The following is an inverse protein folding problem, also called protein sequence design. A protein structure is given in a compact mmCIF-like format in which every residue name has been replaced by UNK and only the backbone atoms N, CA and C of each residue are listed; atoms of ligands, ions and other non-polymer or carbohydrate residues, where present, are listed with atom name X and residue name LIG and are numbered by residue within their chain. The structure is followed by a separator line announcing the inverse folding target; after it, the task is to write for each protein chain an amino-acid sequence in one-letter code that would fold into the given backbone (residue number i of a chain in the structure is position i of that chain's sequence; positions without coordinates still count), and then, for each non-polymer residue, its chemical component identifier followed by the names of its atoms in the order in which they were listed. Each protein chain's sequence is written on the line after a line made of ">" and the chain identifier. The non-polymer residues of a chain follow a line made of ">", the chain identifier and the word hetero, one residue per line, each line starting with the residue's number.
data_IF_456364764999
#
_entry.id   IF_456364764999
#
_cell.length_a   1.000
_cell.length_b   1.000
_cell.length_c   1.000
_cell.angle_alpha   90.00
_cell.angle_beta   90.00
_cell.angle_gamma   90.00
#
_symmetry.space_group_name_H-M   'P 1'
#
loop_
_entity.id
_entity.type
_entity.pdbx_description
1 polymer ?
#
# COMPACT_ATOMS: atom_id res chain seq x y z
N UNK A 1 -15.42 0.77 7.54
CA UNK A 1 -15.59 0.92 9.19
C UNK A 1 -14.28 0.16 9.75
N UNK A 2 -13.72 0.11 10.80
CA UNK A 2 -12.41 0.01 11.41
C UNK A 2 -13.30 -0.71 12.66
N UNK A 3 -12.91 -2.15 12.73
CA UNK A 3 -13.12 -3.05 14.23
C UNK A 3 -11.99 -3.49 14.32
N UNK A 4 -11.94 -3.83 15.98
CA UNK A 4 -10.56 -4.27 16.39
C UNK A 4 -11.74 -5.63 17.24
N UNK A 5 -10.99 -7.19 17.07
CA UNK A 5 -11.24 -8.00 17.54
C UNK A 5 -10.17 -9.11 17.82
N UNK A 6 -9.87 -9.75 18.84
CA UNK A 6 -8.78 -10.77 18.99
C UNK A 6 -8.70 -11.92 17.74
N UNK A 7 -7.94 -12.19 18.25
CA UNK A 7 -7.12 -13.41 16.96
C UNK A 7 -8.07 -14.75 16.78
N UNK A 8 -8.58 -15.04 18.22
CA UNK A 8 -9.84 -15.67 18.17
C UNK A 8 -10.78 -15.59 17.59
N UNK A 9 -11.45 -14.78 17.05
CA UNK A 9 -12.55 -14.01 16.29
C UNK A 9 -13.47 -13.75 17.66
N UNK A 10 -13.17 -13.80 18.80
CA UNK A 10 -14.04 -13.02 19.90
C UNK A 10 -13.29 -11.24 20.03
N UNK A 11 -14.94 -10.51 20.67
CA UNK A 11 -14.69 -9.34 21.61
C UNK A 11 -14.78 -8.44 20.55
N UNK A 12 -15.85 -8.54 19.58
CA UNK A 12 -15.37 -7.06 18.32
C UNK A 12 -15.25 -6.00 18.69
N UNK A 13 -15.11 -5.09 18.71
CA UNK A 13 -15.09 -3.44 19.03
C UNK A 13 -15.04 -2.77 18.12
N UNK A 14 -15.90 -1.74 18.19
CA UNK A 14 -15.96 -0.53 17.00
C UNK A 14 -15.09 0.41 16.89
N UNK A 15 -14.03 0.85 16.27
CA UNK A 15 -13.29 1.82 16.56
C UNK A 15 -13.20 2.88 15.71
N UNK A 16 -13.85 2.68 14.50
CA UNK A 16 -14.44 3.75 13.52
C UNK A 16 -15.42 3.21 12.14
N UNK A 17 -16.45 4.53 12.32
CA UNK A 17 -17.39 4.18 11.87
C UNK A 17 -16.95 4.95 10.09
N UNK A 18 -16.32 5.71 9.87
CA UNK A 18 -16.00 5.99 8.82
C UNK A 18 -15.98 5.09 7.36
N UNK A 19 -15.51 4.90 6.23
CA UNK A 19 -15.44 4.35 5.26
C UNK A 19 -13.83 3.80 4.88
N UNK A 20 -13.54 3.28 5.78
CA UNK A 20 -11.86 2.77 6.03
C UNK A 20 -11.42 1.76 4.98
N UNK A 21 -10.45 2.22 4.47
CA UNK A 21 -9.21 0.83 3.73
C UNK A 21 -7.94 1.25 4.07
N UNK A 22 -7.68 0.14 3.25
CA UNK A 22 -6.05 -0.33 3.64
C UNK A 22 -5.43 -0.22 4.90
N UNK A 23 -5.70 -0.39 5.87
CA UNK A 23 -5.41 0.05 7.37
C UNK A 23 -3.67 -0.64 7.61
N UNK A 24 -3.01 0.46 8.26
CA UNK A 24 -2.05 -0.17 8.57
C UNK A 24 -1.85 0.50 10.34
N UNK A 25 -1.47 -0.50 11.28
CA UNK A 25 -1.47 -0.45 12.60
C UNK A 25 0.09 -0.25 13.01
N UNK A 26 0.10 0.80 13.74
CA UNK A 26 1.91 1.06 14.45
C UNK A 26 1.85 1.19 15.61
N UNK A 27 2.00 0.83 16.63
CA UNK A 27 1.66 1.22 18.13
C UNK A 27 -0.16 1.35 18.35
N UNK A 28 -0.11 2.82 18.93
CA UNK A 28 -1.06 2.56 19.31
C UNK A 28 -1.79 3.84 18.28
N UNK A 29 -1.52 3.73 17.09
CA UNK A 29 -2.23 4.62 16.09
C UNK A 29 -2.79 3.55 14.70
N UNK A 30 -3.91 4.11 14.62
CA UNK A 30 -4.14 3.00 12.96
C UNK A 30 -3.78 4.11 12.29
N UNK A 31 -3.12 4.07 10.89
CA UNK A 31 -3.39 4.74 10.07
C UNK A 31 -4.28 4.05 8.33
N UNK A 32 -4.88 4.84 8.00
CA UNK A 32 -6.15 4.46 7.09
C UNK A 32 -6.37 5.81 5.83
N UNK A 33 -6.77 4.66 5.11
CA UNK A 33 -7.50 5.68 4.05
C UNK A 33 -9.17 6.09 4.12
N UNK A 34 -9.35 6.97 4.27
CA UNK A 34 -10.54 7.28 4.24
C UNK A 34 -10.91 8.13 3.06
N UNK A 35 -12.38 6.96 2.61
CA UNK A 35 -13.19 7.07 1.26
C UNK A 35 -14.37 8.30 1.58
N UNK A 36 -14.36 9.51 0.79
CA UNK A 36 -15.36 10.43 1.18
C UNK A 36 -16.26 9.80 -0.09
N UNK A 37 -17.20 9.35 0.14
CA UNK A 37 -18.25 8.39 -1.20
C UNK A 37 -18.98 9.75 -1.68
N UNK A 38 -19.52 10.94 -1.10
CA UNK A 38 -20.06 12.03 -2.10
C UNK A 38 -18.95 13.32 -2.67
N UNK A 39 -17.76 12.89 -2.85
CA UNK A 39 -16.65 13.41 -3.15
C UNK A 39 -16.15 13.09 -4.38
N UNK A 40 -15.94 11.38 -3.63
CA UNK A 40 -15.19 10.31 -4.67
C UNK A 40 -13.86 10.40 -3.96
N UNK A 41 -13.08 10.72 -2.86
CA UNK A 41 -11.94 11.25 -2.93
C UNK A 41 -11.32 10.36 -1.53
N UNK A 42 -10.32 9.81 -1.73
CA UNK A 42 -9.80 8.85 -0.80
C UNK A 42 -8.86 9.71 0.16
N UNK A 43 -8.64 10.28 1.52
CA UNK A 43 -7.79 10.40 2.36
C UNK A 43 -6.73 9.90 2.93
N UNK A 44 -5.72 10.50 3.36
CA UNK A 44 -4.97 9.87 4.35
C UNK A 44 -5.44 10.09 5.75
N UNK A 45 -5.99 9.79 6.70
CA UNK A 45 -6.03 9.49 8.45
C UNK A 45 -5.44 8.90 8.91
N UNK A 46 -5.64 9.20 10.24
CA UNK A 46 -5.14 8.56 11.97
C UNK A 46 -5.64 8.67 12.73
N UNK A 47 -6.27 7.63 13.57
CA UNK A 47 -7.21 7.41 14.36
C UNK A 47 -6.20 6.36 15.73
N UNK A 48 -6.79 6.62 16.88
CA UNK A 48 -6.33 5.95 18.19
C UNK A 48 -6.46 4.61 17.83
N UNK A 49 -6.07 3.81 18.36
CA UNK A 49 -6.26 2.07 18.71
C UNK A 49 -7.89 1.78 20.12
N UNK A 50 -8.07 3.03 20.34
CA UNK A 50 -9.07 3.28 21.44
C UNK A 50 -10.33 3.89 20.86
N UNK A 51 -10.17 4.59 19.39
CA UNK A 51 -11.43 5.10 18.43
C UNK A 51 -11.03 6.79 18.89
N UNK A 52 -10.14 7.58 19.93
CA UNK A 52 -9.88 8.59 20.18
C UNK A 52 -8.69 9.49 19.29
N UNK A 53 -8.55 10.66 18.83
CA UNK A 53 -7.73 11.46 17.99
C UNK A 53 -8.10 10.96 16.74
N UNK A 54 -9.29 10.60 15.83
CA UNK A 54 -9.35 10.80 14.80
C UNK A 54 -9.01 12.13 13.93
N UNK A 55 -8.36 12.31 12.60
CA UNK A 55 -7.46 13.18 11.97
C UNK A 55 -7.19 12.44 11.05
N UNK A 56 -6.79 13.67 9.77
CA UNK A 56 -6.42 14.09 8.55
C UNK A 56 -5.03 14.06 8.91
N UNK A 57 -4.14 13.29 8.25
CA UNK A 57 -2.72 13.59 7.24
C UNK A 57 -2.61 14.34 6.49
N UNK A 58 -3.27 13.92 5.51
CA UNK A 58 -3.15 14.71 4.00
C UNK A 58 -4.93 14.32 3.37
N UNK A 59 -4.53 15.85 2.51
CA UNK A 59 -6.39 15.81 1.31
C UNK A 59 -5.76 15.45 0.24
N UNK A 60 -4.72 14.75 0.12
CA UNK A 60 -4.35 14.46 -1.37
C UNK A 60 -5.21 12.81 -1.73
N UNK A 61 -5.64 12.80 -2.83
CA UNK A 61 -6.14 11.42 -3.58
C UNK A 61 -5.69 9.72 -3.26
N UNK A 62 -4.86 9.70 -1.83
CA UNK A 62 -4.59 8.69 -1.54
C UNK A 62 -4.51 7.49 -1.45
N UNK A 63 -4.41 6.45 -1.90
CA UNK A 63 -4.58 4.79 -2.45
C UNK A 63 -3.15 4.28 -1.74
N UNK A 64 -3.67 2.53 -1.33
CA UNK A 64 -2.83 1.66 -1.43
C UNK A 64 -1.96 2.19 -0.41
N UNK A 65 -2.05 2.93 0.53
CA UNK A 65 -1.31 3.35 1.59
C UNK A 65 -0.36 1.63 2.31
N UNK A 66 1.27 2.36 2.88
CA UNK A 66 1.65 1.55 3.55
C UNK A 66 2.42 2.31 4.39
N UNK A 67 2.95 2.04 5.91
CA UNK A 67 3.40 2.89 6.71
C UNK A 67 4.40 1.79 7.49
N UNK A 68 5.91 2.24 7.11
CA UNK A 68 7.19 1.95 7.52
C UNK A 68 8.11 3.32 8.57
N UNK A 69 8.07 2.92 9.98
CA UNK A 69 8.39 3.97 10.76
C UNK A 69 7.91 5.23 10.77
N UNK A 70 8.40 6.36 10.86
CA UNK A 70 7.77 7.47 10.65
C UNK A 70 7.05 7.98 9.07
N UNK A 71 7.48 7.37 8.14
CA UNK A 71 6.70 7.42 7.16
C UNK A 71 5.61 6.42 6.27
N UNK A 72 4.97 7.46 5.65
CA UNK A 72 3.60 6.68 4.69
C UNK A 72 3.96 6.87 3.55
N UNK A 73 4.06 5.94 2.38
CA UNK A 73 4.07 5.77 1.32
C UNK A 73 2.59 5.36 0.79
N UNK A 74 1.92 5.84 -0.34
CA UNK A 74 1.28 5.72 -1.24
C UNK A 74 0.78 5.95 -2.92
N UNK A 75 -0.08 5.87 -2.99
CA UNK A 75 -0.51 6.26 -4.65
C UNK A 75 -1.31 7.31 -4.37
N UNK A 76 -0.30 8.48 -5.18
CA UNK A 76 -1.44 9.77 -5.54
C UNK A 76 -2.62 9.65 -7.13
N UNK A 77 -3.49 9.40 -6.43
CA UNK A 77 -4.69 9.34 -7.84
C UNK A 77 -4.83 10.55 -8.36
N UNK A 78 -4.64 11.67 -7.20
CA UNK A 78 -4.56 13.44 -8.25
C UNK A 78 -3.54 13.73 -8.93
N UNK A 79 -2.21 13.02 -8.49
CA UNK A 79 -1.38 13.19 -9.81
C UNK A 79 -0.94 12.05 -10.29
N UNK A 80 -2.06 11.36 -11.40
CA UNK A 80 -1.54 10.48 -11.95
C UNK A 80 -0.96 8.89 -11.78
N UNK A 81 -1.66 8.56 -10.20
CA UNK A 81 -1.29 7.52 -9.16
C UNK A 81 -0.12 7.19 -9.45
N UNK A 82 1.22 8.49 -9.73
CA UNK A 82 2.68 8.10 -8.84
C UNK A 82 2.51 8.15 -7.99
N UNK A 83 4.09 7.75 -7.24
CA UNK A 83 4.68 7.47 -5.83
C UNK A 83 4.98 8.02 -4.88
N UNK A 84 4.43 8.67 -3.70
CA UNK A 84 4.54 9.73 -2.82
C UNK A 84 5.11 8.67 -1.47
N UNK A 85 5.75 9.94 -0.60
CA UNK A 85 5.75 9.39 0.99
C UNK A 85 5.37 10.79 1.67
N UNK A 86 5.07 10.72 2.91
CA UNK A 86 4.47 11.54 3.85
C UNK A 86 5.06 10.83 5.27
N UNK A 87 5.04 12.07 6.13
CA UNK A 87 5.42 11.79 7.40
C UNK A 87 4.36 11.30 8.46
N UNK A 88 3.99 10.76 9.22
CA UNK A 88 3.14 10.05 9.76
C UNK A 88 2.51 11.29 10.87
N UNK A 89 2.98 12.32 10.87
CA UNK A 89 2.43 13.79 10.80
C UNK A 89 2.04 14.74 10.35
N UNK A 90 1.70 14.32 8.87
CA UNK A 90 1.49 14.99 8.04
C UNK A 90 2.95 15.94 7.36
N UNK A 91 3.92 15.92 7.89
CA UNK A 91 5.08 16.89 7.60
C UNK A 91 6.08 16.21 6.24
N UNK A 92 6.81 16.83 5.50
CA UNK A 92 7.57 16.42 4.68
C UNK A 92 7.65 15.55 4.12
N UNK A 93 5.95 15.92 3.01
CA UNK A 93 5.48 15.64 1.62
C UNK A 93 6.46 15.55 0.67
N UNK A 94 6.91 14.36 -0.20
CA UNK A 94 7.72 14.10 -0.55
C UNK A 94 7.09 13.03 -2.12
N UNK A 95 7.38 13.37 -3.33
CA UNK A 95 7.36 12.09 -4.43
C UNK A 95 8.13 11.80 -4.86
N UNK A 96 8.12 10.13 -4.76
CA UNK A 96 9.39 9.64 -4.57
C UNK A 96 9.28 9.05 -6.56
N UNK A 97 8.54 9.07 -7.01
CA UNK A 97 8.92 8.54 -9.03
C UNK A 97 7.50 8.46 -9.58
N UNK A 98 7.45 9.22 -10.89
CA UNK A 98 6.65 9.25 -11.85
C UNK A 98 6.00 8.06 -12.81
N UNK A 99 6.88 6.98 -12.02
CA UNK A 99 6.01 5.61 -12.47
C UNK A 99 4.18 5.48 -11.60
N UNK A 100 3.42 5.00 -12.85
CA UNK A 100 2.54 4.72 -12.20
C UNK A 100 2.40 3.82 -11.52
N UNK A 101 1.44 3.56 -10.36
CA UNK A 101 1.75 2.69 -9.49
C UNK A 101 0.69 2.33 -8.60
N UNK A 102 0.31 1.27 -8.81
CA UNK A 102 -0.93 0.15 -7.90
C UNK A 102 -0.50 -0.50 -6.94
N UNK A 103 -1.02 -1.35 -6.07
CA UNK A 103 -0.85 -1.78 -4.98
C UNK A 103 0.67 -1.64 -4.36
N UNK A 104 1.15 -0.25 -3.64
CA UNK A 104 2.50 -0.31 -3.61
C UNK A 104 2.67 -1.51 -2.17
N UNK A 105 3.61 -2.08 -1.83
CA UNK A 105 3.94 -3.19 -0.66
C UNK A 105 5.58 -2.10 -0.26
N UNK A 106 5.80 -1.90 1.02
CA UNK A 106 6.51 -1.94 1.68
C UNK A 106 7.30 -2.35 2.24
N UNK A 107 9.08 -2.67 2.06
CA UNK A 107 9.67 -3.74 2.78
C UNK A 107 11.08 -4.04 2.68
N UNK A 108 12.03 -3.91 3.98
CA UNK A 108 13.70 -3.63 3.70
C UNK A 108 14.06 -2.91 2.74
N UNK A 109 13.29 -1.30 3.05
CA UNK A 109 14.10 -0.22 2.32
C UNK A 109 13.62 -0.04 1.00
N UNK A 110 12.44 -0.98 0.26
CA UNK A 110 11.90 -0.62 -0.74
C UNK A 110 10.66 -0.92 -1.10
N UNK A 111 10.40 -0.13 -2.07
CA UNK A 111 8.80 -0.18 -2.36
C UNK A 111 8.95 -0.98 -3.50
N UNK A 112 7.63 -2.04 -3.28
CA UNK A 112 7.39 -2.83 -4.51
C UNK A 112 6.17 -2.51 -5.28
N UNK A 113 6.03 -2.38 -6.34
CA UNK A 113 4.92 -1.83 -7.14
C UNK A 113 4.71 -2.71 -8.54
N UNK A 114 3.35 -2.47 -8.61
CA UNK A 114 2.45 -2.81 -10.19
C UNK A 114 2.92 -1.69 -10.85
N UNK A 115 4.06 -1.68 -12.04
CA UNK A 115 4.11 -0.69 -12.89
C UNK A 115 3.18 0.04 -13.98
N UNK A 116 1.90 0.44 -13.66
CA UNK A 116 1.32 0.46 -14.85
C UNK A 116 1.91 1.08 -16.35
N UNK A 117 2.84 1.86 -15.39
CA UNK A 117 3.39 2.85 -16.97
C UNK A 117 3.95 1.76 -17.75
N UNK A 118 4.49 0.55 -17.23
CA UNK A 118 5.15 -0.71 -18.24
C UNK A 118 3.57 -2.21 -17.77
N UNK A 119 2.78 -1.96 -18.41
CA UNK A 119 1.52 -2.96 -18.63
C UNK A 119 1.53 -3.54 -17.68
N UNK A 120 1.59 -3.30 -16.21
CA UNK A 120 1.62 -3.90 -15.05
C UNK A 120 2.86 -4.75 -14.47
N UNK A 121 3.70 -4.63 -15.18
CA UNK A 121 5.06 -5.11 -14.77
C UNK A 121 5.88 -5.48 -13.21
N UNK A 122 6.45 -6.06 -12.29
CA UNK A 122 6.58 -5.91 -11.20
C UNK A 122 7.77 -5.13 -11.23
N UNK A 123 7.86 -4.29 -10.19
CA UNK A 123 9.38 -3.54 -10.37
C UNK A 123 9.27 -3.43 -8.28
N UNK A 124 10.72 -2.41 -8.25
CA UNK A 124 11.02 -2.38 -6.79
C UNK A 124 11.89 -1.12 -7.15
N UNK A 125 11.45 -0.06 -6.27
CA UNK A 125 12.60 1.15 -6.15
C UNK A 125 12.90 1.52 -4.72
N UNK A 126 13.96 1.84 -4.57
CA UNK A 126 14.26 2.74 -2.88
C UNK A 126 13.29 3.61 -2.52
N UNK A 127 13.32 3.43 -1.20
CA UNK A 127 11.44 4.25 -0.59
C UNK A 127 12.59 5.28 -0.35
N UNK A 128 14.21 6.16 -1.45
CA UNK A 128 14.52 7.45 -1.63
C UNK A 128 14.32 8.09 -2.91
N UNK A 129 13.88 7.04 -3.67
CA UNK A 129 13.47 6.82 -5.04
C UNK A 129 14.33 6.72 -6.26
N UNK A 130 15.21 6.28 -5.63
CA UNK A 130 16.62 5.36 -6.33
C UNK A 130 16.17 4.23 -7.02
N UNK A 131 17.74 3.65 -7.86
CA UNK A 131 17.32 2.22 -8.12
C UNK A 131 16.37 1.80 -8.42
N UNK A 132 15.33 2.23 -9.55
CA UNK A 132 14.21 1.36 -9.85
C UNK A 132 14.55 0.70 -10.66
N UNK A 133 13.87 -0.72 -10.35
CA UNK A 133 14.54 -1.95 -11.08
C UNK A 133 13.41 -2.97 -11.28
N UNK A 134 13.12 -3.56 -12.85
CA UNK A 134 12.50 -4.79 -12.88
C UNK A 134 12.66 -5.78 -12.47
N UNK A 135 11.36 -6.30 -11.52
CA UNK A 135 11.67 -7.74 -11.22
C UNK A 135 10.98 -9.28 -12.42
N UNK A 136 9.98 -8.94 -13.38
CA UNK A 136 9.04 -9.31 -13.54
C UNK A 136 8.69 -9.19 -14.91
N UNK A 137 8.25 -9.81 -15.93
CA UNK A 137 7.71 -9.56 -17.15
C UNK A 137 6.35 -9.78 -17.32
N UNK A 138 5.77 -10.39 -16.02
CA UNK A 138 4.32 -11.15 -15.72
C UNK A 138 3.36 -9.59 -15.89
N UNK A 139 2.56 -9.91 -16.47
CA UNK A 139 0.96 -8.92 -15.90
C UNK A 139 0.92 -9.14 -14.51
N UNK A 140 1.20 -8.46 -13.46
CA UNK A 140 0.61 -8.37 -12.59
C UNK A 140 -0.30 -7.78 -11.83
N UNK A 141 -0.65 -8.53 -10.94
CA UNK A 141 -2.27 -7.72 -10.03
C UNK A 141 -2.00 -8.25 -8.89
N UNK A 142 -2.66 -7.28 -7.65
CA UNK A 142 -2.66 -7.80 -6.26
C UNK A 142 -1.32 -8.41 -5.43
N UNK A 143 -0.12 -7.70 -5.96
CA UNK A 143 1.07 -8.13 -5.53
C UNK A 143 0.98 -8.11 -3.79
N UNK A 144 1.66 -8.89 -3.14
CA UNK A 144 1.84 -9.04 -1.69
C UNK A 144 2.99 -9.96 -1.15
N UNK A 145 3.69 -9.10 -0.50
CA UNK A 145 4.88 -9.43 0.05
C UNK A 145 4.79 -10.53 1.66
N UNK A 146 5.42 -11.49 1.22
CA UNK A 146 5.63 -12.97 2.48
C UNK A 146 6.82 -12.90 2.84
N UNK A 147 7.55 -13.51 3.43
CA UNK A 147 8.54 -14.15 3.89
C UNK A 147 10.06 -13.94 2.90
N UNK A 148 10.05 -12.97 1.91
CA UNK A 148 11.18 -12.53 0.74
C UNK A 148 10.66 -12.74 -0.26
N UNK A 149 8.91 -13.44 -0.78
CA UNK A 149 8.12 -13.58 -1.76
C UNK A 149 7.69 -12.30 -1.92
N UNK A 150 7.10 -12.64 -3.74
CA UNK A 150 6.03 -11.60 -4.09
C UNK A 150 5.19 -12.39 -4.60
N UNK A 151 3.96 -12.62 -4.12
CA UNK A 151 3.01 -13.25 -4.44
C UNK A 151 2.09 -12.20 -5.02
N UNK A 152 1.44 -12.76 -6.28
CA UNK A 152 0.60 -12.07 -7.14
C UNK A 152 -0.38 -13.28 -8.41
N UNK A 153 -1.18 -12.61 -9.24
CA UNK A 153 -1.89 -13.03 -10.08
C UNK A 153 -1.29 -12.57 -11.35
N UNK A 154 -1.24 -12.94 -12.24
CA UNK A 154 -0.85 -13.08 -13.63
C UNK A 154 -2.30 -12.91 -14.84
N UNK A 155 -2.46 -11.65 -14.78
CA UNK A 155 -3.91 -11.28 -15.81
C UNK A 155 -3.66 -11.69 -17.30
N UNK A 156 -2.58 -12.13 -17.78
CA UNK A 156 -2.57 -12.28 -19.15
C UNK A 156 -2.36 -14.56 -19.09
N UNK A 157 -2.18 -15.10 -17.97
CA UNK A 157 -2.27 -16.55 -17.34
C UNK A 157 -3.52 -17.43 -17.00
N UNK A 158 -4.51 -16.56 -17.48
CA UNK A 158 -6.54 -16.56 -16.88
C UNK A 158 -6.46 -16.29 -14.80
N UNK A 159 -5.75 -15.09 -14.65
CA UNK A 159 -5.39 -14.55 -13.70
C UNK A 159 -4.93 -15.38 -12.43
N UNK A 160 -4.24 -16.75 -12.89
CA UNK A 160 -3.32 -17.71 -12.18
C UNK A 160 -2.16 -17.10 -11.31
N UNK A 161 -2.10 -17.45 -9.67
CA UNK A 161 -1.27 -17.41 -8.57
C UNK A 161 -0.09 -17.65 -9.11
N UNK A 162 0.86 -16.79 -8.81
CA UNK A 162 2.25 -16.40 -9.38
C UNK A 162 3.39 -16.19 -8.00
N UNK A 163 4.65 -16.86 -7.49
CA UNK A 163 5.45 -16.24 -6.53
C UNK A 163 6.81 -16.01 -7.05
N UNK A 164 7.82 -14.59 -6.92
CA UNK A 164 8.97 -14.65 -7.31
C UNK A 164 9.67 -14.33 -5.91
N UNK A 165 10.70 -14.68 -5.98
CA UNK A 165 11.80 -14.04 -4.69
C UNK A 165 11.89 -12.51 -4.97
N UNK A 166 12.03 -11.58 -4.03
CA UNK A 166 11.68 -10.11 -3.90
C UNK A 166 13.37 -9.60 -5.05
N UNK A 167 14.31 -10.81 -5.41
CA UNK A 167 15.49 -9.83 -5.96
C UNK A 167 15.48 -11.02 -7.88
N UNK A 168 13.79 -11.25 -8.05
CA UNK A 168 13.59 -11.51 -8.94
C UNK A 168 13.69 -12.82 -9.48
N UNK A 169 14.69 -13.70 -8.37
CA UNK A 169 14.61 -15.31 -8.60
C UNK A 169 13.91 -16.26 -8.60
N UNK A 170 13.75 -17.39 -8.57
CA UNK A 170 12.83 -18.39 -8.25
C UNK A 170 11.21 -17.96 -8.73
N UNK A 171 10.89 -17.69 -10.06
CA UNK A 171 9.84 -17.46 -10.57
C UNK A 171 8.98 -19.08 -10.13
N UNK A 172 7.64 -19.17 -9.83
CA UNK A 172 6.74 -20.78 -9.70
C UNK A 172 5.18 -20.24 -9.84
N UNK A 173 4.50 -20.89 -9.84
CA UNK A 173 3.15 -21.26 -9.75
C UNK A 173 2.88 -21.03 -8.18
N UNK A 174 2.19 -20.63 -7.69
CA UNK A 174 1.88 -20.37 -6.43
C UNK A 174 0.30 -21.57 -6.26
N UNK A 175 0.47 -22.53 -5.95
CA UNK A 175 -0.63 -23.68 -5.68
C UNK A 175 -1.80 -23.18 -4.75
#
# INVERSE_FOLDING_TARGET
>A
MIYKIKTDGSSPELVCKEHSNYINVIGDWIYYQNFDTEKLVARIYRIKTDGSNNEMISDDKAYHISVVGDWIYYSNYGDGKTVYKIRVDGSGREKISDNKSESINVAGGWIYYQNQSDGGKIYKIYIDGSGNIKISNDFAWSINLVGGWIYYRNTYDLWRTYRIRTDGSGKQRAE
#
